data_IF_153833594899
#
_entry.id   IF_153833594899
#
_cell.length_a   1.000
_cell.length_b   1.000
_cell.length_c   1.000
_cell.angle_alpha   90.00
_cell.angle_beta   90.00
_cell.angle_gamma   90.00
#
_symmetry.space_group_name_H-M   'P 1'
#
loop_
_entity.id
_entity.type
_entity.pdbx_description
1 polymer ?
#
# COMPACT_ATOMS: atom_id res chain seq x y z
N UNK A 1 17.97 22.05 -4.17
CA UNK A 1 17.01 21.56 -2.89
C UNK A 1 15.85 21.58 -3.38
N UNK A 2 14.87 21.06 -3.23
CA UNK A 2 13.73 20.69 -4.07
C UNK A 2 12.74 22.06 -2.92
N UNK A 3 12.11 22.00 -3.87
CA UNK A 3 10.96 23.38 -2.76
C UNK A 3 9.67 22.79 -2.35
N UNK A 4 9.89 23.38 -1.01
CA UNK A 4 8.89 22.92 0.10
C UNK A 4 7.74 22.72 -0.37
N UNK A 5 6.84 21.47 -0.77
CA UNK A 5 5.77 21.57 -1.51
C UNK A 5 4.55 21.55 0.01
N UNK A 6 3.22 21.79 -0.37
CA UNK A 6 2.28 22.18 0.83
C UNK A 6 1.90 20.71 0.95
N UNK A 7 1.71 19.86 1.74
CA UNK A 7 0.90 19.30 2.21
C UNK A 7 -0.49 18.88 1.44
N UNK A 8 -1.28 17.77 0.72
CA UNK A 8 -2.26 17.41 -0.08
C UNK A 8 -3.36 16.65 0.63
N UNK A 9 -4.28 17.01 0.31
CA UNK A 9 -5.59 16.64 0.11
C UNK A 9 -6.35 16.48 -1.40
N UNK A 10 -7.95 15.95 -0.96
CA UNK A 10 -8.61 16.31 -2.10
C UNK A 10 -9.74 17.65 -1.90
N UNK A 11 -10.48 17.53 -2.78
CA UNK A 11 -11.07 18.72 -2.82
C UNK A 11 -12.80 18.46 -2.89
N UNK A 12 -13.11 17.46 -3.35
CA UNK A 12 -14.25 16.50 -3.15
C UNK A 12 -14.59 15.26 -2.95
N UNK A 13 -15.73 15.15 -2.00
CA UNK A 13 -15.54 13.30 -1.65
C UNK A 13 -15.57 12.52 -3.27
N UNK A 14 -15.39 11.56 -2.64
CA UNK A 14 -15.56 10.65 -3.75
C UNK A 14 -15.73 8.97 -3.44
N UNK A 15 -16.93 7.90 -3.91
CA UNK A 15 -17.11 6.82 -3.17
C UNK A 15 -17.43 5.96 -4.52
N UNK A 16 -17.00 4.86 -3.92
CA UNK A 16 -17.17 3.62 -4.94
C UNK A 16 -17.56 2.42 -4.03
N UNK A 17 -18.58 1.58 -4.10
CA UNK A 17 -19.32 0.16 -3.67
C UNK A 17 -18.87 -0.57 -4.39
N UNK A 18 -18.61 -1.91 -4.09
CA UNK A 18 -18.38 -2.96 -4.52
C UNK A 18 -17.87 -4.08 -3.02
N UNK A 19 -17.55 -5.11 -3.08
CA UNK A 19 -17.49 -6.30 -2.28
C UNK A 19 -15.79 -6.77 -2.14
N UNK A 20 -15.68 -7.10 -0.79
CA UNK A 20 -14.27 -7.33 -0.32
C UNK A 20 -14.31 -8.45 -0.70
N UNK A 21 -13.11 -8.78 -0.70
CA UNK A 21 -12.49 -10.01 -1.55
C UNK A 21 -12.30 -11.23 -0.67
N UNK A 22 -11.71 -11.27 0.54
CA UNK A 22 -11.63 -11.77 1.35
C UNK A 22 -13.22 -12.24 2.03
N UNK A 23 -13.63 -11.52 2.41
CA UNK A 23 -15.02 -11.38 3.20
C UNK A 23 -15.91 -11.55 2.25
N UNK A 24 -15.89 -11.52 1.40
CA UNK A 24 -17.21 -11.32 0.60
C UNK A 24 -18.24 -10.67 0.76
N UNK A 25 -18.07 -9.63 1.47
CA UNK A 25 -19.37 -8.41 2.11
C UNK A 25 -19.50 -7.27 1.54
N UNK A 26 -20.82 -6.68 1.26
CA UNK A 26 -21.02 -5.44 0.02
C UNK A 26 -20.45 -4.27 1.15
N UNK A 27 -19.80 -3.98 0.71
CA UNK A 27 -19.00 -2.36 1.23
C UNK A 27 -19.06 -1.40 0.36
N UNK A 28 -19.18 -0.04 1.22
CA UNK A 28 -19.00 1.41 0.35
C UNK A 28 -17.81 2.21 1.12
N UNK A 29 -16.92 2.82 0.03
CA UNK A 29 -15.67 3.56 0.59
C UNK A 29 -16.24 4.78 -0.21
N UNK A 30 -15.56 5.46 0.61
CA UNK A 30 -15.57 7.06 0.34
C UNK A 30 -14.35 7.59 0.98
N UNK A 31 -13.67 8.38 0.21
CA UNK A 31 -12.37 9.16 0.56
C UNK A 31 -13.02 10.79 0.69
N UNK A 32 -12.45 11.17 1.65
CA UNK A 32 -12.91 12.53 2.46
C UNK A 32 -11.73 13.60 2.38
N UNK A 33 -11.94 14.81 2.00
CA UNK A 33 -10.97 15.72 2.42
C UNK A 33 -10.76 15.73 4.19
N UNK A 34 -9.41 16.26 4.49
CA UNK A 34 -9.28 16.05 5.85
C UNK A 34 -8.16 17.53 6.08
N UNK A 35 -8.78 18.05 7.13
CA UNK A 35 -7.45 19.06 7.51
C UNK A 35 -5.31 18.53 7.65
N UNK A 36 -5.03 19.76 7.46
CA UNK A 36 -4.01 19.63 7.86
C UNK A 36 -3.28 18.85 8.90
N UNK A 37 -2.14 17.77 8.91
CA UNK A 37 -1.24 16.67 9.80
C UNK A 37 -2.20 15.83 10.17
N UNK A 38 -3.54 15.53 9.62
CA UNK A 38 -4.23 14.99 9.74
C UNK A 38 -3.92 13.10 9.70
N UNK A 39 -3.30 13.36 8.56
CA UNK A 39 -2.53 11.89 7.91
C UNK A 39 -3.75 11.11 7.09
N UNK A 40 -3.25 9.63 6.56
CA UNK A 40 -4.33 9.18 6.36
C UNK A 40 -4.68 8.48 7.18
N UNK A 41 -6.21 8.55 7.52
CA UNK A 41 -6.90 7.41 8.23
C UNK A 41 -8.08 6.68 7.75
N UNK A 42 -8.25 5.45 8.44
CA UNK A 42 -9.64 4.98 8.10
C UNK A 42 -10.99 5.06 9.10
N UNK A 43 -12.36 5.40 8.68
CA UNK A 43 -13.33 4.90 9.91
C UNK A 43 -14.76 4.37 9.23
N UNK A 44 -14.54 3.55 10.33
CA UNK A 44 -15.70 2.37 10.26
C UNK A 44 -16.85 3.32 10.53
N UNK A 45 -17.92 3.54 9.32
CA UNK A 45 -19.62 4.14 9.71
C UNK A 45 -19.93 2.95 10.22
N UNK A 46 -20.27 1.78 9.84
CA UNK A 46 -20.69 0.85 10.22
C UNK A 46 -21.26 0.57 11.82
N UNK A 47 -20.39 1.24 12.65
CA UNK A 47 -20.28 1.07 13.99
C UNK A 47 -20.49 2.25 14.59
N UNK A 48 -21.14 2.13 16.33
CA UNK A 48 -21.76 2.94 16.42
C UNK A 48 -20.79 4.16 17.01
N UNK A 49 -19.39 4.13 17.22
CA UNK A 49 -18.87 5.09 17.64
C UNK A 49 -18.00 5.90 16.40
N UNK A 50 -18.03 5.28 15.28
CA UNK A 50 -17.44 5.70 13.86
C UNK A 50 -15.61 5.70 14.23
N UNK A 51 -15.40 4.46 14.58
CA UNK A 51 -13.91 4.86 15.05
C UNK A 51 -12.60 4.51 14.23
N UNK A 52 -11.81 5.59 14.25
CA UNK A 52 -10.63 6.03 13.36
C UNK A 52 -9.82 5.16 13.49
N UNK A 53 -9.01 4.51 12.66
CA UNK A 53 -7.92 4.28 12.73
C UNK A 53 -6.54 4.66 11.74
N UNK A 54 -5.95 5.36 12.64
CA UNK A 54 -4.81 5.63 11.33
C UNK A 54 -4.18 4.75 10.42
N UNK A 55 -3.70 5.51 9.73
CA UNK A 55 -3.20 4.14 8.28
C UNK A 55 -1.57 3.99 8.71
N UNK A 56 -1.16 3.86 10.02
CA UNK A 56 0.27 3.56 10.51
C UNK A 56 0.90 2.34 10.74
N UNK A 57 2.02 1.86 10.97
CA UNK A 57 2.80 0.91 11.22
C UNK A 57 2.09 0.16 12.49
N UNK A 58 2.07 1.02 13.66
CA UNK A 58 1.59 1.03 14.70
C UNK A 58 -0.12 0.12 14.79
N UNK A 59 -0.62 0.28 13.74
CA UNK A 59 -1.82 -0.27 13.78
C UNK A 59 -1.69 -1.42 13.25
N UNK A 60 -0.65 -1.95 12.63
CA UNK A 60 -1.18 -3.50 11.70
C UNK A 60 -1.22 -4.35 12.77
N UNK A 61 -2.17 -5.55 12.65
CA UNK A 61 -2.10 -6.45 13.70
C UNK A 61 -2.07 -7.68 12.85
N UNK A 62 -2.17 -7.74 11.59
CA UNK A 62 -2.34 -9.02 10.95
C UNK A 62 -1.37 -8.63 9.21
N UNK A 63 -0.90 -9.84 8.95
CA UNK A 63 -0.21 -9.84 7.59
C UNK A 63 -0.08 -10.99 6.73
N UNK A 64 -0.88 -11.70 7.57
CA UNK A 64 -0.59 -13.31 6.56
C UNK A 64 -0.97 -13.48 4.98
N UNK A 65 -2.05 -12.84 4.57
CA UNK A 65 -2.98 -12.78 3.11
C UNK A 65 -2.97 -11.10 2.72
N UNK A 66 -3.26 -9.92 3.65
CA UNK A 66 -3.51 -8.92 3.26
C UNK A 66 -2.93 -7.85 4.35
N UNK A 67 -2.63 -6.52 4.24
CA UNK A 67 -2.23 -5.98 5.60
C UNK A 67 -3.86 -5.89 6.09
N UNK A 68 -3.82 -5.90 7.26
CA UNK A 68 -4.79 -5.93 8.57
C UNK A 68 -4.62 -4.65 9.28
N UNK A 69 -5.26 -3.61 9.57
CA UNK A 69 -5.12 -2.07 10.46
C UNK A 69 -6.18 -3.19 11.51
N UNK A 70 -5.43 -2.50 12.95
CA UNK A 70 -6.66 -2.92 13.96
C UNK A 70 -6.01 -1.91 15.44
N UNK A 71 -7.71 -1.42 16.19
CA UNK A 71 -7.55 -0.87 17.24
C UNK A 71 -8.71 -1.44 17.82
N UNK A 72 -8.22 -1.86 19.31
CA UNK A 72 -8.72 -2.73 20.31
C UNK A 72 -9.33 -4.02 19.32
N UNK A 73 -10.84 -3.86 19.14
CA UNK A 73 -11.97 -4.93 18.76
C UNK A 73 -11.84 -4.66 17.07
N UNK A 74 -11.81 -3.28 16.79
CA UNK A 74 -11.98 -2.78 15.51
C UNK A 74 -11.31 -3.60 14.28
N UNK A 75 -11.00 -4.10 13.34
CA UNK A 75 -10.43 -4.16 12.56
C UNK A 75 -10.88 -3.41 10.96
N UNK A 76 -9.65 -3.39 9.80
CA UNK A 76 -9.94 -2.96 8.70
C UNK A 76 -9.06 -4.28 7.97
N UNK A 77 -8.98 -5.17 7.04
CA UNK A 77 -8.44 -6.01 6.15
C UNK A 77 -8.46 -5.27 4.68
N UNK A 78 -7.28 -5.50 3.87
CA UNK A 78 -6.73 -5.67 2.78
C UNK A 78 -6.59 -3.74 2.75
N UNK A 79 -6.08 -2.74 3.30
CA UNK A 79 -5.83 -1.83 3.09
C UNK A 79 -4.98 -0.98 1.97
N UNK A 80 -4.09 -2.53 1.49
CA UNK A 80 -2.70 -1.85 0.47
C UNK A 80 -2.84 -1.45 -0.87
N UNK A 81 -4.04 -1.66 -1.53
CA UNK A 81 -4.28 -1.04 -2.39
C UNK A 81 -4.71 0.20 -2.68
N UNK A 82 -5.87 0.49 -1.36
CA UNK A 82 -6.20 1.72 -1.32
C UNK A 82 -5.00 2.95 -1.02
N UNK A 83 -4.29 2.36 -0.03
CA UNK A 83 -3.07 3.08 0.37
C UNK A 83 -2.28 3.29 -0.56
N UNK A 84 -2.10 1.99 -1.35
CA UNK A 84 -1.09 2.64 -2.38
C UNK A 84 -1.10 3.50 -3.80
N UNK A 85 -3.00 3.77 -3.80
CA UNK A 85 -3.11 5.13 -4.84
C UNK A 85 -3.21 5.96 -4.23
N UNK A 86 -3.28 6.06 -2.66
CA UNK A 86 -3.12 7.35 -1.79
C UNK A 86 -1.86 7.77 -1.99
N UNK A 87 -0.85 7.08 -1.54
CA UNK A 87 0.64 6.70 -1.91
C UNK A 87 1.30 7.65 -2.84
N UNK A 88 0.77 6.89 -3.85
CA UNK A 88 1.32 7.58 -5.32
C UNK A 88 1.29 8.46 -5.82
N UNK A 89 -0.11 9.03 -5.86
CA UNK A 89 -0.51 10.29 -5.71
C UNK A 89 -0.30 11.38 -4.91
N UNK A 90 0.47 11.44 -4.06
CA UNK A 90 0.85 12.17 -2.90
C UNK A 90 0.38 12.90 -1.96
N UNK A 91 -1.02 12.34 -1.47
CA UNK A 91 -1.85 12.54 -0.47
C UNK A 91 -1.77 12.83 0.77
N UNK A 92 -1.42 13.27 1.53
CA UNK A 92 -1.75 13.32 3.10
C UNK A 92 -2.05 13.31 3.41
N UNK A 93 -3.04 14.20 3.62
CA UNK A 93 -4.20 14.21 4.63
C UNK A 93 -5.65 13.69 4.05
N UNK A 94 -6.55 12.49 4.54
CA UNK A 94 -7.30 11.99 4.21
C UNK A 94 -7.86 11.07 5.03
N UNK A 95 -9.66 10.83 4.96
CA UNK A 95 -10.36 10.23 5.43
C UNK A 95 -10.92 9.11 4.99
N UNK A 96 -10.70 7.90 5.15
CA UNK A 96 -11.40 7.03 3.92
C UNK A 96 -12.53 6.14 5.19
N UNK A 97 -13.69 6.70 4.38
CA UNK A 97 -14.81 5.81 5.32
C UNK A 97 -15.48 4.31 4.55
N UNK A 98 -15.61 3.87 5.13
CA UNK A 98 -16.01 2.50 4.91
C UNK A 98 -17.54 1.96 5.70
N UNK A 99 -18.15 1.20 5.22
CA UNK A 99 -19.52 0.83 5.55
C UNK A 99 -19.46 -1.06 5.95
N UNK A 100 -17.90 -1.19 6.12
CA UNK A 100 -17.75 -2.53 6.40
C UNK A 100 -15.75 -2.88 6.86
N UNK A 101 -16.24 -4.34 7.07
CA UNK A 101 -14.52 -4.05 7.47
C UNK A 101 -13.48 -4.59 6.95
N UNK A 102 -13.92 -4.46 5.35
CA UNK A 102 -12.73 -4.92 3.92
C UNK A 102 -12.91 -3.97 2.77
N UNK A 103 -12.27 -2.86 2.04
CA UNK A 103 -12.41 -2.10 1.38
C UNK A 103 -12.62 -3.00 -0.01
N UNK A 104 -13.69 -2.18 -0.91
CA UNK A 104 -14.05 -3.24 -2.09
C UNK A 104 -12.62 -3.52 -2.69
N UNK A 105 -12.59 -4.89 -3.30
CA UNK A 105 -12.07 -5.49 -4.02
C UNK A 105 -11.30 -4.92 -5.72
N UNK A 106 -12.64 -4.01 -5.97
CA UNK A 106 -12.78 -3.40 -7.30
C UNK A 106 -12.91 -4.76 -8.12
N UNK A 107 -11.31 -4.69 -9.32
CA UNK A 107 -11.20 -5.37 -10.22
C UNK A 107 -9.51 -5.90 -10.10
N UNK A 108 -9.11 -5.90 -9.02
CA UNK A 108 -8.10 -6.40 -8.52
C UNK A 108 -6.67 -5.18 -8.34
N UNK A 109 -6.69 -4.30 -8.60
CA UNK A 109 -5.75 -3.41 -8.94
C UNK A 109 -6.46 -2.49 -7.83
N UNK A 110 -5.62 -1.12 -8.36
CA UNK A 110 -5.91 0.33 -7.84
C UNK A 110 -5.95 1.28 -8.51
N UNK A 111 -6.19 1.44 -9.92
CA UNK A 111 -6.59 2.15 -11.03
C UNK A 111 -8.03 3.28 -10.56
N UNK A 112 -9.30 2.12 -10.43
CA UNK A 112 -10.40 2.55 -9.66
C UNK A 112 -10.04 3.72 -8.61
N UNK A 113 -9.26 3.09 -7.62
CA UNK A 113 -9.20 4.55 -6.62
C UNK A 113 -8.28 5.77 -6.92
N UNK A 114 -7.57 5.63 -8.18
CA UNK A 114 -6.64 6.35 -8.71
C UNK A 114 -7.52 7.73 -9.37
N UNK A 115 -8.34 6.79 -10.21
CA UNK A 115 -8.94 7.77 -11.09
C UNK A 115 -10.39 8.26 -10.22
N UNK A 116 -10.52 7.72 -9.19
CA UNK A 116 -11.53 8.46 -8.15
C UNK A 116 -10.81 9.68 -7.23
N UNK A 117 -9.53 9.68 -7.29
CA UNK A 117 -8.96 10.58 -6.23
C UNK A 117 -9.03 12.15 -7.23
N UNK A 118 -8.24 11.53 -8.92
CA UNK A 118 -8.13 12.28 -9.73
C UNK A 118 -8.82 13.44 -10.15
N UNK A 119 -10.77 12.83 -10.03
CA UNK A 119 -12.01 13.55 -9.93
C UNK A 119 -12.20 13.85 -8.80
N UNK A 120 -11.49 13.49 -7.84
CA UNK A 120 -11.99 14.59 -6.46
C UNK A 120 -11.43 15.79 -6.49
N UNK A 121 -9.99 15.84 -7.03
CA UNK A 121 -9.13 16.72 -7.27
C UNK A 121 -8.31 17.15 -5.96
N UNK A 122 -7.00 16.64 -6.19
CA UNK A 122 -6.28 17.17 -5.32
C UNK A 122 -5.60 18.09 -5.35
N UNK A 123 -5.94 18.95 -4.14
CA UNK A 123 -5.48 20.09 -3.61
C UNK A 123 -4.27 20.47 -2.85
N UNK A 124 -3.17 21.94 -2.92
CA UNK A 124 -2.46 21.60 -1.81
C UNK A 124 -3.25 22.57 -0.29
N UNK A 125 -2.47 21.87 0.65
CA UNK A 125 -2.68 22.80 1.78
C UNK A 125 -1.55 23.90 1.96
N UNK A 126 -1.66 24.91 3.51
CA UNK A 126 -1.32 25.52 3.48
C UNK A 126 0.32 25.06 4.95
N UNK A 127 0.06 23.89 5.07
CA UNK A 127 1.31 23.04 6.07
C UNK A 127 2.10 22.20 5.08
N UNK A 128 3.22 22.53 5.38
CA UNK A 128 4.64 22.13 4.44
C UNK A 128 4.36 20.44 4.21
N UNK A 129 4.38 19.67 3.98
CA UNK A 129 4.83 18.53 3.78
C UNK A 129 6.23 18.02 4.17
N UNK A 130 6.89 17.22 5.19
CA UNK A 130 8.22 16.57 5.50
C UNK A 130 8.33 16.08 4.62
N UNK A 131 9.09 15.56 3.49
CA UNK A 131 9.38 14.65 2.59
C UNK A 131 10.57 13.97 3.06
N UNK A 132 11.13 13.00 4.18
CA UNK A 132 12.45 12.57 4.93
C UNK A 132 13.34 11.81 3.73
N UNK A 133 14.37 11.98 3.75
CA UNK A 133 15.48 11.35 2.85
C UNK A 133 16.00 10.14 3.85
N UNK A 134 16.26 9.03 3.70
CA UNK A 134 16.78 7.93 4.30
C UNK A 134 18.36 8.11 4.24
N UNK A 135 18.97 8.57 5.68
CA UNK A 135 20.50 8.71 5.69
C UNK A 135 21.47 7.63 5.63
N UNK A 136 20.87 6.21 6.10
CA UNK A 136 21.51 4.86 5.94
C UNK A 136 20.68 3.79 5.23
N UNK A 137 20.92 2.92 4.66
CA UNK A 137 20.82 1.37 4.20
C UNK A 137 20.10 0.81 5.54
N UNK A 138 18.26 0.69 4.95
CA UNK A 138 17.71 -0.68 6.25
C UNK A 138 17.34 -2.03 5.78
N UNK A 139 17.40 -2.62 6.17
CA UNK A 139 17.23 -3.83 5.55
C UNK A 139 16.20 -5.37 6.65
N UNK A 140 15.65 -5.93 5.61
CA UNK A 140 14.93 -7.02 6.32
C UNK A 140 15.43 -8.08 5.16
N UNK A 141 15.97 -9.47 6.32
CA UNK A 141 16.12 -10.26 5.69
C UNK A 141 15.61 -11.50 6.52
N UNK A 142 15.08 -12.52 6.12
CA UNK A 142 14.26 -13.76 6.28
C UNK A 142 13.89 -14.85 5.46
N UNK A 143 15.21 -16.24 5.30
CA UNK A 143 15.01 -16.87 4.51
C UNK A 143 15.80 -16.59 3.04
N UNK A 144 14.64 -16.70 2.03
CA UNK A 144 14.72 -16.43 0.65
C UNK A 144 14.34 -14.64 0.40
N UNK A 145 13.46 -14.47 1.20
CA UNK A 145 12.80 -12.98 1.09
C UNK A 145 14.34 -12.16 1.67
N UNK A 146 14.18 -11.09 1.05
CA UNK A 146 15.12 -9.63 1.12
C UNK A 146 14.76 -8.80 0.64
N UNK A 147 14.85 -7.33 1.45
CA UNK A 147 14.34 -6.21 1.18
C UNK A 147 15.37 -5.07 1.80
N UNK A 148 15.90 -4.17 0.53
CA UNK A 148 16.30 -3.25 1.44
C UNK A 148 15.86 -1.97 1.00
N UNK A 149 15.96 -0.82 1.91
CA UNK A 149 15.69 0.78 1.54
C UNK A 149 16.90 1.27 1.63
N UNK A 150 17.68 1.99 0.34
CA UNK A 150 18.71 2.42 -0.13
C UNK A 150 18.64 3.85 0.39
N UNK A 151 19.57 4.65 0.58
CA UNK A 151 19.15 6.55 0.41
C UNK A 151 19.56 6.80 -1.30
N UNK A 152 18.01 7.71 -1.67
CA UNK A 152 17.79 7.73 -3.03
C UNK A 152 17.21 8.67 -3.10
N UNK A 153 17.62 9.87 -4.19
CA UNK A 153 16.78 10.91 -4.08
C UNK A 153 15.40 10.57 -4.90
N UNK A 154 14.14 10.47 -4.64
CA UNK A 154 13.23 9.94 -5.11
C UNK A 154 12.64 8.52 -4.53
N UNK A 155 11.39 8.24 -5.10
CA UNK A 155 10.34 7.12 -4.61
C UNK A 155 10.68 5.88 -5.70
N UNK A 156 11.95 4.93 -5.64
CA UNK A 156 11.90 3.82 -6.59
C UNK A 156 11.70 2.60 -5.72
N UNK A 157 11.26 1.62 -7.05
CA UNK A 157 10.85 0.41 -6.35
C UNK A 157 11.51 -0.47 -7.11
N UNK A 158 12.44 -1.19 -7.02
CA UNK A 158 12.63 -2.58 -8.12
C UNK A 158 12.39 -3.82 -7.02
N UNK A 159 11.62 -5.06 -7.65
CA UNK A 159 11.00 -6.17 -7.22
C UNK A 159 11.77 -7.13 -8.06
N UNK A 160 11.84 -8.32 -7.56
CA UNK A 160 11.84 -9.86 -7.91
C UNK A 160 11.17 -10.25 -7.23
N UNK A 161 10.06 -10.51 -8.47
CA UNK A 161 9.41 -12.34 -8.05
C UNK A 161 10.10 -13.50 -8.88
N UNK A 162 9.71 -14.36 -7.57
CA UNK A 162 10.15 -15.93 -8.14
C UNK A 162 8.98 -16.68 -7.13
N UNK A 163 8.48 -17.43 -8.44
CA UNK A 163 7.85 -18.99 -7.99
C UNK A 163 8.79 -19.70 -8.39
N UNK A 164 9.61 -20.51 -7.91
CA UNK A 164 10.43 -21.59 -8.40
C UNK A 164 9.42 -22.97 -9.18
N UNK A 165 8.64 -23.01 -8.23
CA UNK A 165 7.44 -24.08 -8.35
C UNK A 165 6.83 -23.86 -9.72
N UNK A 166 6.17 -22.75 -10.22
CA UNK A 166 5.70 -22.42 -10.80
C UNK A 166 5.98 -21.78 -12.44
N UNK A 167 5.42 -22.58 -13.50
CA UNK A 167 6.95 -22.73 -14.64
C UNK A 167 5.64 -21.32 -15.29
N UNK A 168 4.29 -20.89 -15.13
CA UNK A 168 3.76 -19.64 -15.93
C UNK A 168 3.93 -18.94 -15.14
N UNK A 169 4.65 -18.66 -13.95
CA UNK A 169 5.15 -17.08 -13.13
C UNK A 169 6.56 -17.00 -13.27
N UNK A 170 7.51 -18.03 -13.25
CA UNK A 170 9.18 -18.01 -13.04
C UNK A 170 9.87 -16.73 -12.65
N UNK A 171 10.63 -16.61 -12.73
CA UNK A 171 11.29 -14.94 -11.94
C UNK A 171 10.88 -13.93 -12.40
N UNK A 172 10.23 -12.93 -12.30
CA UNK A 172 9.79 -11.84 -12.78
C UNK A 172 10.66 -10.50 -12.03
N UNK A 173 10.90 -9.46 -13.17
CA UNK A 173 11.93 -8.15 -12.02
C UNK A 173 10.99 -6.77 -12.73
N UNK A 174 10.81 -5.98 -12.17
CA UNK A 174 10.30 -4.82 -12.41
C UNK A 174 11.22 -3.93 -11.76
N UNK A 175 11.30 -3.00 -12.40
CA UNK A 175 11.83 -1.42 -11.53
C UNK A 175 11.34 0.11 -12.09
N UNK A 176 10.81 0.72 -11.35
CA UNK A 176 10.19 1.81 -11.54
C UNK A 176 9.85 2.76 -10.54
N UNK A 177 10.37 4.28 -11.09
CA UNK A 177 10.02 5.47 -10.44
C UNK A 177 9.00 5.99 -9.62
N UNK A 178 8.11 5.43 -8.81
CA UNK A 178 7.26 5.59 -8.47
C UNK A 178 7.01 7.12 -8.38
N UNK A 179 5.56 7.69 -9.56
CA UNK A 179 5.18 8.42 -9.04
C UNK A 179 3.94 8.65 -9.74
N UNK A 180 2.84 9.97 -9.53
CA UNK A 180 1.44 9.36 -10.24
C UNK A 180 0.96 9.27 -11.26
N UNK A 181 2.18 9.61 -12.53
CA UNK A 181 1.33 9.07 -13.63
C UNK A 181 2.47 7.88 -13.90
N UNK A 182 3.88 7.38 -13.44
CA UNK A 182 4.24 5.90 -13.99
C UNK A 182 2.84 5.03 -13.30
N UNK A 183 2.39 5.44 -11.95
CA UNK A 183 2.15 4.71 -10.97
C UNK A 183 0.72 4.20 -11.51
N UNK A 184 -0.02 5.18 -11.85
CA UNK A 184 -1.63 5.00 -12.92
C UNK A 184 -1.37 4.28 -14.41
N UNK A 185 -0.28 4.58 -15.26
CA UNK A 185 0.29 3.99 -16.09
C UNK A 185 0.50 2.41 -15.74
N UNK A 186 1.45 2.34 -15.53
CA UNK A 186 2.32 1.25 -15.61
C UNK A 186 2.03 0.20 -14.13
N UNK A 187 1.66 0.29 -12.92
CA UNK A 187 1.13 -0.43 -12.09
C UNK A 187 0.11 -0.36 -11.08
N UNK A 188 -1.29 0.79 -11.17
CA UNK A 188 -2.72 0.54 -10.81
C UNK A 188 -3.73 -0.63 -11.43
N UNK A 189 -3.13 -0.61 -12.98
CA UNK A 189 -4.11 -1.70 -13.18
C UNK A 189 -4.06 -3.22 -12.84
N UNK A 190 -2.47 -3.32 -12.47
CA UNK A 190 -2.59 -4.59 -11.98
C UNK A 190 -3.00 -5.23 -10.95
N UNK A 191 -3.41 -6.82 -11.15
CA UNK A 191 -4.37 -7.01 -10.41
C UNK A 191 -3.86 -8.19 -9.57
N UNK A 192 -4.71 -8.08 -8.40
CA UNK A 192 -4.40 -9.37 -7.84
C UNK A 192 -3.70 -10.94 -8.34
N UNK A 193 -3.46 -11.84 -7.46
CA UNK A 193 -3.04 -13.29 -8.44
C UNK A 193 -3.34 -13.82 -7.10
N UNK A 194 -3.64 -15.03 -7.28
CA UNK A 194 -3.59 -16.50 -6.80
C UNK A 194 -3.44 -17.76 -7.52
N UNK A 195 -2.08 -18.51 -7.10
CA UNK A 195 -2.02 -20.30 -7.44
C UNK A 195 -3.48 -20.56 -7.25
N UNK A 196 -3.76 -21.30 -8.31
CA UNK A 196 -4.96 -22.24 -8.05
C UNK A 196 -5.10 -23.23 -7.00
N UNK A 197 -3.77 -23.98 -6.83
CA UNK A 197 -3.76 -24.80 -5.75
C UNK A 197 -3.71 -23.87 -4.39
N UNK A 198 -3.17 -23.20 -4.33
CA UNK A 198 -3.82 -22.48 -2.78
C UNK A 198 -5.41 -22.13 -2.65
N UNK A 199 -6.15 -22.01 -3.91
CA UNK A 199 -7.47 -21.22 -3.90
C UNK A 199 -8.96 -22.41 -2.53
N UNK A 200 -8.52 -23.48 -2.63
CA UNK A 200 -9.44 -24.56 -2.13
C UNK A 200 -8.98 -24.38 -0.89
N UNK A 201 -7.53 -23.79 -0.46
CA UNK A 201 -7.04 -23.79 1.14
C UNK A 201 -7.87 -22.34 1.63
N UNK A 202 -7.21 -21.47 1.09
CA UNK A 202 -7.92 -20.23 0.93
C UNK A 202 -9.87 -20.02 1.41
N UNK A 203 -10.59 -20.98 0.88
CA UNK A 203 -11.72 -21.21 0.87
C UNK A 203 -12.09 -22.24 2.05
N UNK A 204 -11.42 -22.88 2.09
CA UNK A 204 -11.40 -23.33 3.43
C UNK A 204 -11.19 -22.53 5.06
N UNK A 205 -10.19 -21.59 5.05
CA UNK A 205 -10.07 -20.70 5.92
C UNK A 205 -11.44 -19.78 5.74
N UNK A 206 -11.96 -20.03 5.10
CA UNK A 206 -13.51 -18.80 4.62
C UNK A 206 -13.05 -17.47 4.34
N UNK A 207 -12.02 -17.82 3.63
CA UNK A 207 -11.03 -16.47 2.59
C UNK A 207 -11.52 -16.44 1.07
N UNK A 208 -11.19 -15.25 0.59
CA UNK A 208 -11.61 -15.02 -1.26
C UNK A 208 -12.77 -15.42 -1.10
N UNK A 209 -14.25 -15.07 -0.48
CA UNK A 209 -15.46 -15.22 -0.77
C UNK A 209 -16.04 -14.27 -1.88
N UNK A 210 -15.23 -13.27 -2.09
CA UNK A 210 -15.52 -12.21 -3.08
C UNK A 210 -14.75 -12.38 -4.37
N UNK A 211 -13.96 -13.36 -4.63
CA UNK A 211 -12.81 -13.24 -5.26
C UNK A 211 -13.50 -14.06 -6.62
N UNK A 212 -12.84 -13.16 -7.71
CA UNK A 212 -13.68 -13.85 -9.03
C UNK A 212 -12.71 -13.50 -10.44
N UNK A 213 -12.43 -13.96 -11.14
CA UNK A 213 -11.88 -13.49 -12.71
C UNK A 213 -12.45 -12.07 -12.87
N UNK A 214 -13.27 -11.27 -12.21
CA UNK A 214 -13.47 -10.02 -12.17
C UNK A 214 -12.16 -9.54 -11.69
N UNK A 215 -11.63 -9.65 -10.38
CA UNK A 215 -11.12 -9.08 -9.78
C UNK A 215 -9.62 -9.90 -9.45
N UNK A 216 -9.37 -10.80 -9.91
CA UNK A 216 -8.26 -11.64 -9.70
C UNK A 216 -7.56 -12.72 -10.79
N UNK A 217 -6.34 -12.43 -11.15
CA UNK A 217 -5.74 -13.51 -12.09
C UNK A 217 -5.17 -14.98 -11.28
N UNK A 218 -5.92 -15.68 -11.71
CA UNK A 218 -5.61 -16.91 -11.08
C UNK A 218 -4.74 -17.55 -12.70
N UNK A 219 -3.62 -18.44 -11.29
CA UNK A 219 -2.56 -19.05 -12.30
C UNK A 219 -2.63 -20.74 -11.55
N UNK A 220 -2.78 -21.62 -12.92
CA UNK A 220 -2.44 -23.03 -12.65
C UNK A 220 -1.30 -23.58 -13.63
N UNK A 221 -0.57 -24.29 -12.79
CA UNK A 221 0.67 -24.91 -13.99
C UNK A 221 1.28 -23.76 -14.96
N UNK A 222 0.90 -23.92 -16.23
CA UNK A 222 1.27 -22.76 -17.12
C UNK A 222 0.37 -22.07 -17.58
N UNK A 223 -1.01 -22.26 -17.06
CA UNK A 223 -1.82 -21.36 -17.47
C UNK A 223 -2.55 -20.47 -16.62
N UNK A 224 -2.49 -19.20 -17.48
CA UNK A 224 -3.11 -18.08 -17.05
C UNK A 224 -4.62 -17.81 -17.18
N UNK A 225 -5.86 -17.95 -15.84
CA UNK A 225 -7.00 -17.84 -16.05
C UNK A 225 -6.85 -16.13 -15.71
N UNK A 226 -7.46 -15.22 -16.65
CA UNK A 226 -7.69 -13.95 -16.34
C UNK A 226 -8.84 -13.54 -17.46
N UNK A 227 -9.94 -12.57 -16.61
CA UNK A 227 -10.68 -11.98 -17.89
C UNK A 227 -10.51 -10.78 -18.94
N UNK A 228 -10.49 -11.13 -20.28
CA UNK A 228 -9.85 -9.90 -20.85
C UNK A 228 -8.04 -9.93 -21.03
N UNK A 229 -7.44 -11.15 -20.42
CA UNK A 229 -6.21 -11.53 -20.41
C UNK A 229 -5.33 -10.58 -19.00
N UNK A 230 -4.17 -10.55 -19.49
CA UNK A 230 -3.12 -9.54 -18.87
C UNK A 230 -3.07 -8.32 -18.96
N UNK A 231 -3.29 -7.22 -18.03
CA UNK A 231 -2.67 -5.93 -18.53
C UNK A 231 -1.12 -5.73 -19.11
N UNK A 232 -0.47 -6.24 -18.07
CA UNK A 232 1.25 -6.34 -18.81
C UNK A 232 1.61 -7.89 -18.78
N UNK A 233 2.61 -8.37 -19.32
CA UNK A 233 3.09 -9.67 -19.71
C UNK A 233 3.53 -10.08 -17.54
N UNK A 234 4.74 -8.84 -17.10
CA UNK A 234 4.73 -8.62 -15.87
C UNK A 234 3.81 -8.04 -14.98
N UNK A 235 2.19 -8.50 -15.01
CA UNK A 235 1.45 -7.95 -13.97
C UNK A 235 1.58 -8.18 -12.50
N UNK A 236 2.10 -9.34 -12.47
CA UNK A 236 2.36 -10.15 -10.96
C UNK A 236 3.18 -9.11 -10.09
N UNK A 237 4.72 -9.32 -11.12
CA UNK A 237 5.73 -8.69 -10.20
C UNK A 237 5.09 -6.65 -10.11
N UNK A 238 4.47 -6.31 -10.84
CA UNK A 238 4.16 -5.14 -10.99
C UNK A 238 3.08 -5.30 -9.74
N UNK A 239 1.82 -5.66 -9.76
CA UNK A 239 1.11 -5.89 -8.54
C UNK A 239 1.95 -6.09 -6.99
N UNK A 240 2.88 -7.38 -6.76
CA UNK A 240 3.75 -7.10 -5.75
C UNK A 240 4.51 -5.17 -5.31
N UNK A 241 5.07 -4.65 -6.45
CA UNK A 241 5.16 -3.54 -6.28
C UNK A 241 3.89 -2.57 -5.66
N UNK A 242 2.77 -2.73 -6.33
CA UNK A 242 1.67 -2.19 -5.68
C UNK A 242 1.75 -2.43 -4.48
N UNK A 243 1.49 -3.67 -4.10
CA UNK A 243 1.37 -4.01 -2.63
C UNK A 243 2.52 -3.01 -1.56
N UNK A 244 3.47 -3.75 -2.25
CA UNK A 244 4.44 -2.78 -1.90
C UNK A 244 4.92 -1.00 -1.42
N UNK A 245 4.14 -0.59 -2.19
CA UNK A 245 3.81 0.98 -2.21
C UNK A 245 2.56 1.11 -1.09
N UNK A 246 1.87 0.39 -1.05
CA UNK A 246 1.05 0.61 0.12
C UNK A 246 1.53 0.00 1.04
N UNK A 247 1.66 -1.30 1.73
CA UNK A 247 2.41 -1.45 2.70
C UNK A 247 3.00 -0.30 3.41
N UNK A 248 4.18 0.07 2.30
CA UNK A 248 5.24 1.04 2.40
C UNK A 248 4.80 2.79 3.49
N UNK A 249 3.48 2.80 2.58
CA UNK A 249 2.68 3.91 3.11
C UNK A 249 2.08 4.09 4.68
N UNK A 250 2.46 2.88 5.01
CA UNK A 250 2.16 2.96 6.54
C UNK A 250 3.15 3.55 7.28
N UNK A 251 4.26 3.59 7.20
CA UNK A 251 5.40 4.65 7.58
C UNK A 251 4.73 6.32 8.14
N UNK A 252 3.82 6.47 7.30
CA UNK A 252 2.79 7.60 8.08
C UNK A 252 2.62 8.95 7.33
N UNK A 253 4.16 9.84 6.63
CA UNK A 253 4.52 10.35 6.00
C UNK A 253 5.13 10.15 4.51
N UNK A 254 5.51 11.45 4.10
CA UNK A 254 6.70 10.63 2.71
C UNK A 254 7.80 10.57 3.11
N UNK A 255 8.64 9.74 2.42
CA UNK A 255 9.91 9.57 2.02
C UNK A 255 10.38 9.24 0.82
N UNK A 256 11.48 9.46 0.91
CA UNK A 256 12.46 8.80 -0.08
C UNK A 256 13.54 7.74 -0.26
N UNK A 257 13.49 6.82 -1.14
CA UNK A 257 14.42 5.81 -0.80
C UNK A 257 14.38 4.80 -2.23
N UNK A 258 15.40 4.32 -2.41
CA UNK A 258 15.40 3.25 -3.21
C UNK A 258 15.06 2.04 -2.61
N UNK A 259 13.77 1.42 -2.84
CA UNK A 259 13.58 -0.20 -2.28
C UNK A 259 14.00 -1.31 -3.62
N UNK A 260 14.89 -1.83 -2.76
CA UNK A 260 15.15 -3.31 -3.80
C UNK A 260 14.58 -4.64 -2.23
N UNK A 261 13.42 -4.92 -3.57
CA UNK A 261 12.94 -6.24 -2.86
C UNK A 261 12.97 -7.44 -3.95
N UNK A 262 13.04 -8.57 -2.69
CA UNK A 262 13.11 -10.24 -3.10
C UNK A 262 11.95 -11.22 -2.87
N UNK A 263 10.57 -11.64 -3.75
CA UNK A 263 10.11 -12.71 -2.71
C UNK A 263 9.23 -12.22 -1.33
N UNK A 264 9.15 -10.47 -1.38
CA UNK A 264 8.90 -9.81 -0.45
C UNK A 264 6.94 -9.99 0.27
N UNK A 265 6.44 -9.82 1.24
CA UNK A 265 5.14 -10.32 0.82
C UNK A 265 4.67 -9.10 2.25
N UNK A 266 2.98 -8.83 2.81
CA UNK A 266 3.03 -8.02 3.48
C UNK A 266 3.97 -8.03 4.84
N UNK A 267 4.30 -9.23 5.47
CA UNK A 267 5.00 -8.98 6.43
C UNK A 267 6.00 -8.57 6.47
N UNK A 268 7.03 -8.73 5.60
CA UNK A 268 8.30 -8.31 5.17
C UNK A 268 8.30 -6.69 4.57
N UNK A 269 7.64 -6.63 4.06
CA UNK A 269 7.13 -5.18 3.85
C UNK A 269 6.71 -3.92 5.11
N UNK A 270 5.70 -4.40 6.01
CA UNK A 270 5.74 -3.60 6.89
C UNK A 270 6.97 -3.95 7.78
N UNK A 271 7.44 -5.10 8.25
CA UNK A 271 8.55 -4.78 9.40
C UNK A 271 9.69 -3.50 8.72
N UNK A 272 10.04 -3.64 6.91
CA UNK A 272 10.70 -2.90 6.65
C UNK A 272 9.95 -1.49 6.60
N UNK A 273 8.91 -1.04 6.97
CA UNK A 273 8.04 0.35 7.22
C UNK A 273 8.41 0.75 8.28
N UNK A 274 8.56 -0.30 9.14
CA UNK A 274 8.65 -0.05 10.86
C UNK A 274 10.34 0.14 10.94
N UNK A 275 11.19 -0.40 10.11
CA UNK A 275 12.57 0.02 10.53
C UNK A 275 12.71 1.27 9.51
N UNK A 276 12.31 1.72 8.45
CA UNK A 276 12.27 2.70 7.96
C UNK A 276 11.72 3.92 8.86
N UNK A 277 10.54 4.00 9.66
CA UNK A 277 10.02 5.02 10.74
C UNK A 277 11.00 4.52 11.80
N UNK A 278 11.36 3.26 12.12
CA UNK A 278 12.61 3.94 13.49
C UNK A 278 14.24 4.44 12.71
N UNK A 279 14.16 4.39 11.71
CA UNK A 279 15.61 4.98 11.22
C UNK A 279 15.30 6.17 11.30
N UNK A 280 14.63 7.17 10.46
CA UNK A 280 13.73 8.36 10.56
C UNK A 280 13.96 9.00 11.76
N UNK A 281 12.76 8.76 12.46
CA UNK A 281 12.69 8.90 14.02
C UNK A 281 13.83 8.77 15.15
N UNK A 282 14.43 8.00 14.95
CA UNK A 282 15.92 8.04 15.86
C UNK A 282 16.59 9.46 15.19
N UNK A 283 17.10 9.39 14.15
CA UNK A 283 18.34 10.51 13.68
C UNK A 283 17.46 12.07 13.89
N UNK A 284 16.07 11.76 13.88
CA UNK A 284 15.61 13.77 14.57
C UNK A 284 15.38 13.36 16.11
N UNK A 285 15.76 12.18 16.66
CA UNK A 285 16.04 12.67 18.22
C UNK A 285 17.66 12.89 18.20
N UNK A 286 18.38 12.22 17.51
CA UNK A 286 19.69 12.88 17.47
C UNK A 286 19.83 14.24 17.21
N UNK A 287 19.74 14.90 15.97
CA UNK A 287 19.62 15.87 15.62
C UNK A 287 19.42 16.97 16.71
N UNK A 288 18.41 16.55 17.32
CA UNK A 288 18.20 17.38 18.45
C UNK A 288 18.64 17.43 19.86
N UNK A 289 19.09 16.67 20.10
CA UNK A 289 20.60 15.74 21.15
C UNK A 289 21.78 16.53 21.42
N UNK A 290 22.52 16.61 19.88
CA UNK A 290 23.36 17.42 19.19
C UNK A 290 23.54 18.89 19.61
N UNK A 291 22.01 19.34 19.36
CA UNK A 291 21.57 21.09 19.56
C UNK A 291 21.67 20.88 20.88
N UNK A 292 21.60 20.26 21.96
CA UNK A 292 21.80 20.52 23.35
C UNK A 292 23.02 20.39 24.07
N UNK A 293 23.95 19.49 23.22
CA UNK A 293 25.35 19.02 23.41
C UNK A 293 26.66 20.26 23.30
N UNK A 294 26.29 21.33 22.92
CA UNK A 294 27.02 22.37 23.06
C UNK A 294 27.06 23.76 23.58
N UNK A 295 27.04 23.88 24.79
CA UNK A 295 26.97 24.68 26.14
C UNK A 295 28.29 24.19 27.43
N UNK A 296 29.77 24.18 26.64
CA UNK A 296 30.36 24.14 28.44
C UNK A 296 31.66 24.84 27.62
#
# INVERSE_FOLDING_TARGET
>A
MDEPRGQQTILNEAAFSGIGIHTGRCVSLKFCPAPENTGVVFKRMDLPSEPVIPATVEYVVDTERSTTLGLHDVRIHTVEHVLAAVRALGIDNLIIELTNIEPPAANGGSDIFVDLLEQAKIVPQKAEAKIVSLKYPVFVSHGDIHLVALPYKGFKISYTLSYTKSQALHSQYGSFEINPEIFKREIAPCRTFALYEEVSHLMDLGLIKGGSLDNAVIIKEDVIFSKGGLAFQDEMVRHKILDLVGDLSLVGFPFEAHIVAIRSGHSSNCALAKKILNSITMENTRDVSECFSFKC
#
